data_IF_883483282917
#
_entry.id   IF_883483282917
#
_cell.length_a   1.000
_cell.length_b   1.000
_cell.length_c   1.000
_cell.angle_alpha   90.00
_cell.angle_beta   90.00
_cell.angle_gamma   90.00
#
_symmetry.space_group_name_H-M   'P 1'
#
loop_
_entity.id
_entity.type
_entity.pdbx_description
1 polymer ?
#
# COMPACT_ATOMS: atom_id res chain seq x y z
N UNK A 1 -6.05 0.40 -17.86
CA UNK A 1 -4.77 0.50 -16.55
C UNK A 1 -5.24 -0.01 -15.30
N UNK A 2 -4.15 -0.79 -14.58
CA UNK A 2 -3.87 -0.94 -13.67
C UNK A 2 -4.09 0.11 -12.54
N UNK A 3 -5.14 0.57 -11.84
CA UNK A 3 -5.41 1.62 -10.82
C UNK A 3 -5.00 0.86 -9.33
N UNK A 4 -3.38 0.72 -8.91
CA UNK A 4 -3.47 0.46 -7.16
C UNK A 4 -4.03 2.40 -6.58
N UNK A 5 -4.68 1.93 -6.28
CA UNK A 5 -5.29 2.68 -5.11
C UNK A 5 -5.38 2.22 -3.35
N UNK A 6 -5.40 3.53 -2.56
CA UNK A 6 -6.24 3.43 -1.59
C UNK A 6 -7.31 3.29 -1.48
N UNK A 7 -7.82 2.26 -0.13
CA UNK A 7 -9.41 2.27 0.49
C UNK A 7 -9.16 1.87 2.02
N UNK A 8 -10.27 1.85 2.77
CA UNK A 8 -10.18 2.41 4.03
C UNK A 8 -11.44 1.74 4.41
N UNK A 9 -11.13 0.85 5.42
CA UNK A 9 -12.38 0.30 6.16
C UNK A 9 -12.14 0.42 7.68
N UNK A 10 -12.98 -0.27 8.10
CA UNK A 10 -13.10 -0.11 9.70
C UNK A 10 -13.31 -1.33 10.76
N UNK A 11 -12.37 -1.47 11.56
CA UNK A 11 -11.83 -3.31 11.78
C UNK A 11 -13.43 -3.23 13.26
N UNK A 12 -13.68 -4.34 13.35
CA UNK A 12 -14.89 -4.60 13.95
C UNK A 12 -14.92 -4.11 15.58
N UNK A 13 -13.52 -3.92 16.00
CA UNK A 13 -13.53 -3.01 17.18
C UNK A 13 -13.40 -1.34 17.13
N UNK A 14 -13.90 -1.08 15.99
CA UNK A 14 -14.45 0.22 15.85
C UNK A 14 -12.54 1.44 15.32
N UNK A 15 -11.87 -0.02 15.18
CA UNK A 15 -10.69 1.05 14.40
C UNK A 15 -10.64 1.12 12.93
N UNK A 16 -10.31 2.47 12.41
CA UNK A 16 -9.95 2.65 11.25
C UNK A 16 -8.66 2.35 10.64
N UNK A 17 -8.53 1.79 9.61
CA UNK A 17 -7.73 1.50 8.58
C UNK A 17 -7.78 1.85 7.19
N UNK A 18 -6.43 1.46 6.76
CA UNK A 18 -6.13 1.78 5.38
C UNK A 18 -5.15 0.51 4.30
N UNK A 19 -5.83 0.54 3.55
CA UNK A 19 -4.84 -0.76 2.59
C UNK A 19 -4.39 -0.08 1.10
N UNK A 20 -3.68 -0.40 0.34
CA UNK A 20 -2.90 -0.40 -0.99
C UNK A 20 -3.80 -1.44 -1.86
N UNK A 21 -4.33 -1.34 -2.62
CA UNK A 21 -5.10 -2.73 -3.18
C UNK A 21 -4.99 -2.37 -4.76
N UNK A 22 -5.05 -3.21 -5.51
CA UNK A 22 -4.79 -3.36 -7.20
C UNK A 22 -7.10 -3.75 -6.98
N UNK A 23 -6.93 -2.25 -7.89
CA UNK A 23 -8.89 -2.26 -8.23
C UNK A 23 -9.30 -3.78 -9.39
N UNK A 24 -8.02 -4.20 -10.22
CA UNK A 24 -8.27 -4.64 -11.36
C UNK A 24 -8.71 -6.15 -10.76
N UNK A 25 -8.25 -6.47 -9.62
CA UNK A 25 -8.13 -7.59 -8.75
C UNK A 25 -8.91 -7.99 -7.41
N UNK A 26 -9.39 -6.56 -7.26
CA UNK A 26 -9.56 -6.38 -5.87
C UNK A 26 -9.04 -6.87 -4.72
N UNK A 27 -7.41 -7.28 -4.74
CA UNK A 27 -6.73 -7.72 -4.14
C UNK A 27 -5.66 -6.80 -3.23
N UNK A 28 -5.52 -6.96 -2.41
CA UNK A 28 -4.57 -5.87 -1.22
C UNK A 28 -2.85 -6.28 -1.88
N UNK A 29 -2.16 -5.24 -2.15
CA UNK A 29 -0.89 -5.98 -2.35
C UNK A 29 0.08 -5.95 -1.15
N UNK A 30 0.74 -7.06 -0.76
CA UNK A 30 1.17 -7.91 0.01
C UNK A 30 1.97 -6.79 0.41
N UNK A 31 3.33 -6.16 -0.12
CA UNK A 31 4.56 -5.61 0.62
C UNK A 31 3.99 -4.30 1.27
N UNK A 32 3.38 -3.81 0.80
CA UNK A 32 2.69 -2.44 1.00
C UNK A 32 2.07 -2.25 2.26
N UNK A 33 0.85 -3.54 2.17
CA UNK A 33 -0.09 -3.07 3.53
C UNK A 33 0.96 -3.96 4.37
N UNK A 34 1.85 -5.09 4.28
CA UNK A 34 3.05 -5.11 5.50
C UNK A 34 3.54 -4.22 5.74
N UNK A 35 4.28 -3.30 4.81
CA UNK A 35 4.88 -1.77 5.69
C UNK A 35 4.02 -0.94 6.39
N UNK A 36 2.73 -0.55 5.75
CA UNK A 36 1.76 -0.23 7.14
C UNK A 36 1.36 -0.48 8.21
N UNK A 37 0.90 -1.70 8.16
CA UNK A 37 1.03 -2.37 9.27
C UNK A 37 1.66 -2.65 10.15
N UNK A 38 3.15 -2.94 9.70
CA UNK A 38 4.38 -3.40 10.99
C UNK A 38 4.86 -1.69 11.11
N UNK A 39 5.42 -0.67 10.25
CA UNK A 39 6.57 0.44 10.32
C UNK A 39 5.14 1.95 10.72
N UNK A 40 3.81 1.62 10.29
CA UNK A 40 2.77 3.07 10.10
C UNK A 40 2.01 2.84 11.29
N UNK A 41 1.27 1.86 11.37
CA UNK A 41 0.00 1.41 12.41
C UNK A 41 0.50 1.38 13.48
N UNK A 42 1.92 0.69 13.76
CA UNK A 42 2.48 0.71 15.01
C UNK A 42 3.05 1.90 16.10
N UNK A 43 3.12 2.97 15.18
CA UNK A 43 3.45 4.28 15.93
C UNK A 43 2.48 5.15 16.14
N UNK A 44 1.18 4.38 16.49
CA UNK A 44 -0.28 5.20 16.91
C UNK A 44 -0.63 6.41 16.02
N UNK A 45 -0.13 6.91 14.47
CA UNK A 45 -0.12 7.72 13.93
C UNK A 45 -1.84 7.43 13.57
N UNK A 46 -2.29 8.85 13.21
CA UNK A 46 -3.50 9.50 12.91
C UNK A 46 -3.98 8.34 11.58
N UNK A 47 -5.19 8.03 10.92
CA UNK A 47 -5.84 7.47 10.28
C UNK A 47 -5.39 8.55 8.89
N UNK A 48 -5.45 9.58 9.06
CA UNK A 48 -5.04 10.67 8.03
C UNK A 48 -3.73 10.49 7.29
N UNK A 49 -2.83 10.14 8.42
CA UNK A 49 -1.27 10.07 8.38
C UNK A 49 -1.10 9.23 7.62
N UNK A 50 -1.48 7.73 7.88
CA UNK A 50 -1.91 6.52 7.17
C UNK A 50 -2.03 6.29 5.83
N UNK A 51 -2.98 7.45 5.36
CA UNK A 51 -3.76 7.34 3.89
C UNK A 51 -3.05 8.00 3.00
N UNK A 52 -2.20 9.36 3.81
CA UNK A 52 -1.37 10.08 3.10
C UNK A 52 0.14 9.33 2.82
N UNK A 53 0.25 7.86 3.73
CA UNK A 53 1.50 7.26 3.49
C UNK A 53 1.41 6.12 2.45
N UNK A 54 0.06 5.85 2.24
CA UNK A 54 -0.40 4.69 1.27
C UNK A 54 -1.00 5.31 -0.31
N UNK A 55 -1.11 6.43 -0.04
CA UNK A 55 -1.22 7.45 -1.44
C UNK A 55 0.17 7.59 -2.05
N UNK A 56 1.19 7.88 -1.15
CA UNK A 56 2.92 7.83 -1.81
C UNK A 56 2.92 6.71 -2.09
N UNK A 57 3.00 5.42 -1.50
CA UNK A 57 3.27 4.32 -1.78
C UNK A 57 2.34 4.01 -2.97
N UNK A 58 1.07 4.03 -3.11
CA UNK A 58 -0.19 3.70 -4.59
C UNK A 58 1.10 4.59 -6.08
N UNK A 59 1.23 5.21 -5.51
CA UNK A 59 1.67 6.91 -6.72
C UNK A 59 3.00 6.27 -7.15
N UNK A 60 3.56 5.77 -6.25
CA UNK A 60 4.79 4.61 -6.56
C UNK A 60 4.90 3.82 -7.34
N UNK A 61 3.85 2.96 -6.36
CA UNK A 61 3.68 1.73 -7.71
C UNK A 61 2.85 2.22 -9.21
N UNK A 62 2.09 3.06 -8.84
CA UNK A 62 1.76 3.25 -10.21
C UNK A 62 2.65 4.01 -11.26
N UNK A 63 3.97 4.30 -11.09
CA UNK A 63 4.84 4.52 -11.47
C UNK A 63 5.61 3.45 -11.72
N UNK A 64 5.88 2.66 -11.05
CA UNK A 64 6.68 1.26 -11.92
C UNK A 64 5.88 1.04 -12.69
N UNK A 65 4.62 0.40 -12.33
CA UNK A 65 4.03 -0.40 -13.36
C UNK A 65 3.17 0.34 -15.16
N UNK A 66 4.14 1.95 -14.83
CA UNK A 66 4.07 2.65 -16.26
C UNK A 66 5.15 2.58 -16.57
N UNK A 67 6.53 2.70 -15.90
CA UNK A 67 8.30 2.25 -16.36
C UNK A 67 8.11 1.16 -16.44
N UNK A 68 7.00 -0.29 -16.75
CA UNK A 68 7.66 -1.46 -16.47
C UNK A 68 8.84 -2.20 -15.68
N UNK A 69 8.61 -1.19 -14.15
CA UNK A 69 9.58 -2.04 -13.33
C UNK A 69 8.86 -3.31 -12.50
N UNK A 70 9.55 -3.99 -12.38
CA UNK A 70 9.26 -5.18 -11.80
C UNK A 70 10.57 -4.69 -10.25
N UNK A 71 9.68 -4.28 -9.37
CA UNK A 71 10.47 -4.04 -8.62
C UNK A 71 10.91 -5.07 -7.31
N UNK A 72 10.47 -5.97 -7.42
CA UNK A 72 10.76 -8.00 -6.38
C UNK A 72 11.78 -8.44 -6.96
N UNK A 73 11.42 -8.37 -8.59
CA UNK A 73 12.97 -8.82 -8.97
C UNK A 73 14.19 -7.43 -9.19
N UNK A 74 14.06 -6.24 -8.75
CA UNK A 74 15.16 -5.53 -8.59
C UNK A 74 15.81 -5.55 -7.46
N UNK A 75 15.14 -6.16 -6.09
CA UNK A 75 15.52 -6.20 -5.05
C UNK A 75 15.98 -7.47 -4.68
N UNK A 76 15.39 -8.69 -5.49
CA UNK A 76 15.63 -10.26 -5.66
C UNK A 76 17.65 -10.05 -6.14
N UNK A 77 17.55 -9.66 -7.18
CA UNK A 77 18.60 -9.72 -7.74
C UNK A 77 19.93 -8.94 -6.95
N UNK A 78 19.68 -8.49 -5.78
CA UNK A 78 20.88 -7.41 -5.41
C UNK A 78 21.05 -8.28 -4.04
N UNK A 79 20.29 -9.40 -3.55
CA UNK A 79 20.65 -9.99 -2.18
C UNK A 79 21.48 -11.44 -3.08
#
# INVERSE_FOLDING_TARGET
MSSICVDSFMLENGERYCHVVNKKTGEPLYYPNLYITTQVRNRSESISTMKVIAGSISLLYRFFMRKEINIDERIQKRI
#
